data_IF_241385844026
#
_entry.id   IF_241385844026
#
_cell.length_a   1.000
_cell.length_b   1.000
_cell.length_c   1.000
_cell.angle_alpha   90.00
_cell.angle_beta   90.00
_cell.angle_gamma   90.00
#
_symmetry.space_group_name_H-M   'P 1'
#
loop_
_entity.id
_entity.type
_entity.pdbx_description
1 polymer ?
#
# COMPACT_ATOMS: atom_id res chain seq x y z
N UNK A 1 -5.86 -22.02 37.38
CA UNK A 1 -5.30 -21.07 37.70
C UNK A 1 -4.73 -21.10 35.58
N UNK A 2 -5.72 -20.71 34.88
CA UNK A 2 -5.19 -20.69 33.13
C UNK A 2 -4.28 -19.54 32.74
N UNK A 3 -3.31 -19.83 32.52
CA UNK A 3 -2.30 -18.93 31.95
C UNK A 3 -2.78 -19.16 30.45
N UNK A 4 -3.47 -18.33 29.72
CA UNK A 4 -3.63 -17.63 28.59
C UNK A 4 -2.56 -16.61 28.40
N UNK A 5 -1.46 -17.26 27.72
CA UNK A 5 -0.60 -16.65 26.97
C UNK A 5 -0.83 -15.70 25.86
N UNK A 6 -1.22 -14.53 25.92
CA UNK A 6 -1.69 -13.49 25.41
C UNK A 6 -0.35 -12.89 24.10
N UNK A 7 0.07 -13.68 23.76
CA UNK A 7 1.20 -13.35 22.42
C UNK A 7 0.51 -12.86 20.96
N UNK A 8 -0.29 -11.69 21.14
CA UNK A 8 -0.63 -10.72 20.21
C UNK A 8 0.45 -10.45 19.38
N UNK A 9 -0.26 -10.15 17.92
CA UNK A 9 0.93 -9.90 16.92
C UNK A 9 1.68 -8.27 17.20
N UNK A 10 2.94 -8.26 17.24
CA UNK A 10 3.50 -7.29 17.69
C UNK A 10 2.98 -6.27 16.02
N UNK A 11 2.73 -4.90 16.72
CA UNK A 11 2.64 -3.86 16.17
C UNK A 11 3.35 -2.53 15.98
N UNK A 12 4.32 -2.15 15.15
CA UNK A 12 5.05 -1.27 15.43
C UNK A 12 4.73 0.32 14.23
N UNK A 13 5.17 1.21 14.21
CA UNK A 13 5.05 2.34 13.88
C UNK A 13 6.49 2.72 13.04
N UNK A 14 6.46 2.81 11.73
CA UNK A 14 7.65 3.23 11.26
C UNK A 14 7.16 3.21 9.48
N UNK A 15 6.62 4.72 9.40
CA UNK A 15 6.13 5.45 8.07
C UNK A 15 7.10 5.38 6.92
N UNK A 16 7.19 5.28 6.41
CA UNK A 16 7.90 5.51 4.51
C UNK A 16 7.73 6.59 4.45
N UNK A 17 8.93 7.31 3.64
CA UNK A 17 9.16 7.50 2.97
C UNK A 17 8.70 7.91 1.25
N UNK A 18 8.18 6.85 0.85
CA UNK A 18 8.00 6.38 -0.62
C UNK A 18 6.73 6.82 -0.89
N UNK A 19 5.59 7.54 0.27
CA UNK A 19 4.40 8.22 -0.20
C UNK A 19 2.69 7.44 -0.74
N UNK A 20 3.26 6.61 -0.08
CA UNK A 20 2.01 6.11 -0.62
C UNK A 20 0.47 6.33 -0.78
N UNK A 21 -0.05 5.92 -2.05
CA UNK A 21 -1.62 6.57 -2.47
C UNK A 21 -2.19 4.96 -2.85
N UNK A 22 -3.41 5.08 -2.55
CA UNK A 22 -4.66 4.02 -2.98
C UNK A 22 -5.36 4.56 -4.41
N UNK A 23 -5.11 3.59 -5.09
CA UNK A 23 -6.20 4.15 -6.39
C UNK A 23 -7.49 2.75 -6.01
N UNK A 24 -8.29 3.41 -6.58
CA UNK A 24 -9.52 2.47 -6.81
C UNK A 24 -9.70 2.11 -8.19
N UNK A 25 -9.67 0.59 -8.01
CA UNK A 25 -9.17 -0.05 -10.05
C UNK A 25 -10.68 -0.81 -10.67
N UNK A 26 -11.39 -0.26 -11.47
CA UNK A 26 -12.57 -0.29 -12.02
C UNK A 26 -12.72 -1.79 -12.34
N UNK A 27 -13.54 -3.00 -12.33
CA UNK A 27 -13.28 -4.29 -12.87
C UNK A 27 -12.50 -4.81 -13.91
N UNK A 28 -12.92 -4.33 -14.94
CA UNK A 28 -11.62 -4.50 -16.17
C UNK A 28 -10.27 -3.88 -16.21
N UNK A 29 -9.93 -3.11 -15.15
CA UNK A 29 -8.64 -2.98 -14.96
C UNK A 29 -8.25 -3.85 -14.19
N UNK A 30 -8.53 -4.14 -13.02
CA UNK A 30 -7.87 -5.14 -11.98
C UNK A 30 -7.93 -6.47 -12.69
N UNK A 31 -8.68 -7.01 -13.59
CA UNK A 31 -9.05 -8.28 -14.57
C UNK A 31 -7.65 -8.11 -14.90
N UNK A 32 -7.14 -6.99 -16.00
CA UNK A 32 -6.25 -6.84 -16.70
C UNK A 32 -4.65 -6.82 -15.83
N UNK A 33 -4.79 -6.10 -15.00
CA UNK A 33 -3.67 -6.33 -14.31
C UNK A 33 -3.36 -7.68 -13.42
N UNK A 34 -4.33 -8.45 -13.36
CA UNK A 34 -3.95 -9.90 -13.13
C UNK A 34 -3.63 -10.54 -13.72
N UNK A 35 -3.89 -10.30 -15.28
CA UNK A 35 -3.75 -11.15 -15.69
C UNK A 35 -2.70 -11.53 -16.57
N UNK A 36 -1.57 -12.83 -17.23
CA UNK A 36 -0.52 -13.19 -17.67
C UNK A 36 0.51 -12.06 -18.06
N UNK A 37 -0.75 -11.18 -19.31
CA UNK A 37 0.17 -10.72 -19.94
C UNK A 37 -0.40 -8.77 -19.21
N UNK A 38 -0.07 -8.53 -17.94
CA UNK A 38 -0.31 -7.35 -17.39
C UNK A 38 0.57 -6.34 -18.12
N UNK A 39 -0.44 -5.03 -18.48
CA UNK A 39 -0.09 -3.99 -19.38
C UNK A 39 0.97 -3.14 -18.48
N UNK A 40 1.96 -2.22 -18.91
CA UNK A 40 2.38 -1.03 -17.91
C UNK A 40 1.40 -0.24 -17.96
N UNK A 41 0.74 0.35 -17.14
CA UNK A 41 -0.05 1.68 -17.27
C UNK A 41 1.21 2.91 -17.11
N UNK A 42 0.74 3.77 -17.86
CA UNK A 42 1.17 5.02 -17.65
C UNK A 42 0.58 6.73 -17.18
N UNK A 43 1.09 7.40 -16.20
CA UNK A 43 0.08 8.26 -16.27
C UNK A 43 1.16 9.72 -16.52
N UNK A 44 -0.04 10.56 -17.28
CA UNK A 44 0.49 11.47 -17.85
C UNK A 44 0.04 12.76 -16.96
N UNK A 45 0.71 14.14 -17.12
CA UNK A 45 0.19 15.16 -16.96
C UNK A 45 -0.67 15.96 -17.81
N UNK A 46 -2.04 17.12 -17.61
CA UNK A 46 -2.92 17.36 -18.05
C UNK A 46 -3.14 18.54 -17.95
N UNK A 47 -3.36 19.93 -18.20
CA UNK A 47 -3.41 20.72 -17.21
C UNK A 47 -4.58 21.16 -16.28
N UNK A 48 -5.48 20.05 -16.15
CA UNK A 48 -6.49 19.99 -15.44
C UNK A 48 -6.19 19.04 -14.12
N UNK A 49 -5.88 17.76 -15.10
CA UNK A 49 -5.45 16.61 -13.69
C UNK A 49 -4.55 15.40 -14.03
N UNK A 50 -4.25 14.98 -13.47
CA UNK A 50 -3.27 13.46 -13.91
C UNK A 50 -3.98 12.47 -14.55
N UNK A 51 -3.65 11.86 -15.65
CA UNK A 51 -4.53 11.03 -16.59
C UNK A 51 -3.65 9.71 -16.62
N UNK A 52 -4.25 8.36 -16.28
CA UNK A 52 -3.50 7.09 -16.66
C UNK A 52 -3.89 6.65 -17.77
N UNK A 53 -3.40 6.58 -18.41
CA UNK A 53 -3.55 5.40 -20.06
C UNK A 53 -3.22 4.18 -19.73
N UNK A 54 -4.01 3.47 -20.46
CA UNK A 54 -4.38 1.87 -20.57
C UNK A 54 -3.85 1.25 -21.65
N UNK A 55 -2.59 1.44 -22.35
CA UNK A 55 -1.71 1.03 -23.92
C UNK A 55 -2.88 -0.05 -24.26
N UNK A 56 -2.84 -1.18 -23.79
CA UNK A 56 -3.58 -2.13 -24.18
C UNK A 56 -5.10 -1.94 -25.13
N UNK A 57 -5.50 -1.28 -24.13
CA UNK A 57 -7.05 -1.28 -24.46
C UNK A 57 -7.52 0.43 -25.14
N UNK A 58 -6.55 1.39 -25.19
CA UNK A 58 -6.90 2.78 -25.55
C UNK A 58 -7.38 3.34 -24.69
N UNK A 59 -7.67 2.69 -23.15
CA UNK A 59 -8.40 3.49 -22.59
C UNK A 59 -7.63 4.73 -21.67
N UNK A 60 -8.46 5.65 -21.20
CA UNK A 60 -7.85 7.04 -20.75
C UNK A 60 -8.61 6.93 -18.95
N UNK A 61 -7.78 7.14 -18.37
CA UNK A 61 -8.95 8.02 -16.66
C UNK A 61 -8.74 8.82 -16.08
N UNK A 62 -9.16 9.60 -15.92
CA UNK A 62 -8.91 10.87 -14.96
C UNK A 62 -9.01 10.42 -13.76
N UNK A 63 -7.39 11.08 -12.48
CA UNK A 63 -7.88 10.64 -11.63
C UNK A 63 -8.30 11.68 -10.98
N UNK A 64 -9.00 10.98 -9.68
CA UNK A 64 -9.99 12.10 -8.86
C UNK A 64 -9.99 11.92 -7.03
N UNK A 65 -8.94 12.97 -6.72
CA UNK A 65 -8.76 12.52 -5.80
C UNK A 65 -10.09 12.60 -4.41
N UNK A 66 -10.32 11.44 -3.19
CA UNK A 66 -11.33 11.91 -2.46
C UNK A 66 -11.08 11.70 -1.52
N UNK A 67 -11.78 12.15 -0.16
CA UNK A 67 -11.10 12.05 1.24
C UNK A 67 -11.92 10.86 1.45
N UNK A 68 -11.37 10.20 2.68
CA UNK A 68 -11.77 9.07 3.62
C UNK A 68 -12.44 9.62 4.72
N UNK A 69 -13.76 9.67 5.22
CA UNK A 69 -14.16 9.63 7.07
C UNK A 69 -13.23 9.33 7.94
N UNK A 70 -12.69 7.81 7.50
CA UNK A 70 -11.86 7.30 8.41
C UNK A 70 -10.21 7.46 7.86
N UNK A 71 -9.04 7.04 8.71
CA UNK A 71 -7.53 6.90 7.97
C UNK A 71 -7.62 5.25 8.00
N UNK A 72 -6.79 5.29 6.88
CA UNK A 72 -6.78 3.88 6.23
C UNK A 72 -4.97 3.72 6.67
N UNK A 73 -4.76 2.28 7.67
CA UNK A 73 -3.40 2.39 8.18
C UNK A 73 -2.72 1.28 6.76
N UNK A 74 -1.72 1.87 6.51
CA UNK A 74 -1.18 0.34 5.39
C UNK A 74 0.15 -0.20 6.53
N UNK A 75 -0.51 -1.30 6.35
CA UNK A 75 0.73 -2.15 6.92
C UNK A 75 1.20 -3.16 6.30
N UNK A 76 2.84 -3.18 6.43
CA UNK A 76 3.91 -4.39 6.07
C UNK A 76 4.03 -5.39 7.09
N UNK A 77 4.40 -6.51 6.32
CA UNK A 77 4.82 -7.77 7.50
C UNK A 77 6.07 -7.36 7.68
N UNK A 78 6.51 -7.94 9.31
CA UNK A 78 8.31 -7.69 9.95
C UNK A 78 8.41 -8.96 10.07
N UNK A 79 9.13 -9.43 9.54
CA UNK A 79 9.87 -10.78 10.06
C UNK A 79 10.98 -9.97 11.27
N UNK A 80 10.93 -10.23 12.37
CA UNK A 80 11.96 -10.06 13.19
C UNK A 80 13.48 -11.14 13.10
N UNK A 81 14.34 -10.65 12.39
CA UNK A 81 15.56 -11.93 12.27
C UNK A 81 15.88 -12.85 13.67
N UNK A 82 15.68 -13.97 13.32
CA UNK A 82 16.42 -14.79 14.26
C UNK A 82 17.72 -13.92 15.37
N UNK A 83 17.37 -13.84 16.42
CA UNK A 83 18.95 -13.52 17.12
C UNK A 83 20.02 -14.05 16.82
N UNK A 84 20.79 -13.59 16.11
CA UNK A 84 21.86 -13.65 15.34
C UNK A 84 22.92 -14.90 16.64
N UNK A 85 23.37 -15.96 17.31
CA UNK A 85 24.46 -16.38 17.44
C UNK A 85 25.64 -15.11 17.81
N UNK A 86 26.09 -13.92 18.38
CA UNK A 86 27.09 -13.14 18.78
C UNK A 86 28.37 -13.90 18.92
N UNK A 87 28.99 -14.47 17.82
CA UNK A 87 30.30 -14.64 17.78
C UNK A 87 30.95 -13.53 18.27
N UNK A 88 31.01 -13.53 19.72
CA UNK A 88 32.42 -12.52 20.32
C UNK A 88 33.85 -13.68 20.01
N UNK A 89 35.10 -13.05 19.28
CA UNK A 89 36.16 -13.59 19.63
C UNK A 89 36.27 -13.16 20.99
N UNK A 90 37.10 -14.51 21.72
CA UNK A 90 37.50 -14.12 22.92
C UNK A 90 38.83 -13.72 22.55
N UNK A 91 39.84 -12.94 23.14
CA UNK A 91 40.90 -12.86 23.07
C UNK A 91 41.63 -13.54 24.14
N UNK A 92 42.60 -14.92 23.02
CA UNK A 92 43.51 -15.78 23.85
C UNK A 92 43.84 -15.68 24.84
N UNK A 93 43.08 -15.85 25.86
CA UNK A 93 44.35 -15.90 27.14
C UNK A 93 44.78 -17.93 26.98
N UNK A 94 45.87 -17.88 26.76
CA UNK A 94 46.59 -18.81 27.53
C UNK A 94 46.88 -19.13 28.94
N UNK A 95 45.92 -20.86 29.44
CA UNK A 95 46.80 -21.10 30.00
C UNK A 95 46.52 -22.56 30.58
N UNK A 96 47.31 -23.92 30.55
CA UNK A 96 46.54 -25.19 30.25
C UNK A 96 46.55 -25.29 31.45
N UNK A 97 44.93 -25.76 32.07
CA UNK A 97 45.24 -26.94 33.67
C UNK A 97 43.84 -27.87 32.48
N UNK A 98 44.34 -29.26 32.80
CA UNK A 98 43.93 -30.61 32.48
C UNK A 98 43.11 -30.93 34.12
N UNK A 99 41.78 -31.13 34.24
CA UNK A 99 40.61 -31.86 35.10
C UNK A 99 39.56 -32.20 34.36
N UNK A 100 39.28 -33.16 34.08
CA UNK A 100 37.89 -33.42 33.62
C UNK A 100 36.68 -33.54 34.40
N UNK A 101 35.77 -32.88 34.12
CA UNK A 101 34.58 -33.00 34.70
C UNK A 101 33.03 -32.98 33.11
N UNK A 102 32.39 -34.31 33.79
CA UNK A 102 31.48 -34.59 32.76
C UNK A 102 30.21 -33.53 33.03
N UNK A 103 29.18 -33.33 31.62
CA UNK A 103 28.93 -32.57 31.79
C UNK A 103 28.17 -32.38 30.27
N UNK A 104 27.38 -33.07 29.70
CA UNK A 104 27.09 -33.06 28.33
C UNK A 104 25.80 -32.01 28.34
N UNK A 105 26.07 -31.06 27.30
CA UNK A 105 25.21 -29.72 27.29
C UNK A 105 24.00 -30.17 26.48
N UNK A 106 22.98 -29.84 26.88
CA UNK A 106 21.94 -30.28 26.20
C UNK A 106 21.77 -29.29 25.18
N UNK A 107 22.14 -29.68 24.12
CA UNK A 107 21.35 -28.80 22.66
C UNK A 107 20.30 -28.77 22.35
N UNK A 108 19.76 -27.32 23.03
CA UNK A 108 18.49 -27.32 22.74
C UNK A 108 18.11 -25.94 21.90
N UNK A 109 18.95 -25.39 20.95
CA UNK A 109 18.21 -24.36 20.43
C UNK A 109 16.94 -24.54 20.06
N UNK A 110 15.93 -23.90 20.66
CA UNK A 110 14.76 -23.68 20.58
C UNK A 110 15.04 -22.73 19.85
N UNK A 111 14.98 -23.38 18.26
CA UNK A 111 14.56 -22.18 17.01
C UNK A 111 13.75 -21.62 16.98
N UNK A 112 13.45 -20.81 18.23
CA UNK A 112 12.20 -19.70 18.21
C UNK A 112 11.50 -19.14 16.60
N UNK A 113 10.53 -19.40 16.79
CA UNK A 113 9.97 -18.80 15.17
C UNK A 113 10.05 -17.46 15.11
N UNK A 114 10.82 -16.78 14.19
CA UNK A 114 10.95 -15.29 14.05
C UNK A 114 9.59 -14.84 14.32
N UNK A 115 9.77 -13.99 15.43
CA UNK A 115 7.99 -13.20 15.93
C UNK A 115 7.86 -12.11 14.60
N UNK A 116 6.77 -13.10 13.64
CA UNK A 116 6.26 -12.42 12.86
C UNK A 116 5.40 -10.85 13.49
N UNK A 117 5.68 -9.78 13.33
CA UNK A 117 5.00 -8.26 13.15
C UNK A 117 4.30 -7.89 12.34
N UNK A 118 3.82 -6.65 12.36
CA UNK A 118 3.34 -5.75 11.20
C UNK A 118 3.73 -4.82 11.85
N UNK A 119 4.40 -4.10 10.49
CA UNK A 119 4.61 -2.33 10.75
C UNK A 119 4.14 -1.72 10.11
N UNK A 120 3.37 0.14 10.84
CA UNK A 120 2.39 0.63 10.29
C UNK A 120 3.09 1.72 9.21
N UNK A 121 3.46 1.18 7.39
CA UNK A 121 4.29 1.48 7.01
C UNK A 121 3.78 3.16 6.37
N UNK A 122 2.14 3.69 6.11
CA UNK A 122 1.70 4.33 6.28
C UNK A 122 0.35 5.04 6.41
N UNK A 123 -0.17 5.85 7.01
CA UNK A 123 -1.43 6.29 6.85
C UNK A 123 -2.27 7.52 5.89
N UNK A 124 -3.40 6.88 5.18
CA UNK A 124 -3.64 7.49 4.21
C UNK A 124 -5.56 8.08 4.69
N UNK A 125 -5.43 9.17 4.19
CA UNK A 125 -6.77 10.01 4.08
C UNK A 125 -7.83 10.21 2.94
N UNK A 126 -6.96 9.68 2.09
CA UNK A 126 -7.51 9.99 0.69
C UNK A 126 -7.00 8.70 -0.28
N UNK A 127 -8.65 8.26 -1.06
CA UNK A 127 -8.00 7.38 -2.15
C UNK A 127 -8.07 8.27 -3.79
N UNK A 128 -8.07 7.59 -4.65
CA UNK A 128 -7.85 7.99 -6.03
C UNK A 128 -8.35 7.08 -7.03
N UNK A 129 -9.90 7.60 -7.20
CA UNK A 129 -11.07 7.53 -8.16
C UNK A 129 -10.35 7.23 -9.46
N UNK A 130 -10.11 6.51 -10.56
CA UNK A 130 -10.35 6.57 -11.77
C UNK A 130 -11.76 6.48 -12.63
N UNK A 131 -11.95 7.63 -12.95
CA UNK A 131 -12.92 8.44 -14.22
C UNK A 131 -12.66 8.46 -15.28
N UNK A 132 -13.61 7.30 -16.03
CA UNK A 132 -13.07 6.91 -17.66
C UNK A 132 -13.66 8.68 -18.12
N UNK A 133 -12.38 8.96 -19.33
CA UNK A 133 -12.16 10.18 -20.73
C UNK A 133 -12.87 9.68 -21.91
N UNK A 134 -14.14 10.11 -22.09
CA UNK A 134 -13.98 10.38 -23.48
C UNK A 134 -12.79 10.57 -24.46
N UNK A 135 -12.87 9.86 -25.34
CA UNK A 135 -11.62 10.23 -26.06
C UNK A 135 -12.07 11.60 -27.01
N UNK A 136 -13.15 12.17 -26.96
CA UNK A 136 -12.96 13.42 -27.36
C UNK A 136 -12.88 14.43 -26.98
N UNK A 137 -12.44 13.84 -25.09
CA UNK A 137 -11.98 14.85 -24.29
C UNK A 137 -10.24 14.83 -24.16
N UNK A 138 -9.49 13.96 -24.42
CA UNK A 138 -8.25 13.80 -24.58
C UNK A 138 -7.60 15.10 -25.16
N UNK A 139 -7.69 14.91 -26.36
CA UNK A 139 -7.56 15.86 -28.04
C UNK A 139 -7.46 17.19 -27.42
N UNK A 140 -8.43 17.92 -26.53
CA UNK A 140 -8.88 19.45 -26.09
C UNK A 140 -7.93 20.41 -25.65
N UNK A 141 -6.62 19.81 -25.76
CA UNK A 141 -5.56 20.17 -24.83
C UNK A 141 -4.60 21.42 -25.56
N UNK A 142 -5.24 22.03 -26.52
CA UNK A 142 -4.59 23.29 -27.46
C UNK A 142 -5.04 23.33 -28.82
N UNK A 143 -5.98 24.61 -28.19
CA UNK A 143 -6.61 25.44 -29.30
C UNK A 143 -8.00 26.58 -28.62
N UNK A 144 -7.06 27.70 -28.45
CA UNK A 144 -7.92 28.76 -28.00
C UNK A 144 -8.61 29.14 -29.31
N UNK A 145 -10.18 29.79 -29.33
CA UNK A 145 -10.95 29.71 -30.34
C UNK A 145 -12.25 29.47 -30.41
N UNK A 146 -12.86 30.66 -29.63
CA UNK A 146 -14.61 30.79 -30.22
C UNK A 146 -15.50 29.70 -30.16
N UNK A 147 -16.33 29.94 -29.03
CA UNK A 147 -17.77 30.25 -29.36
C UNK A 147 -18.92 28.96 -29.48
N UNK A 148 -19.10 27.93 -28.92
CA UNK A 148 -20.06 27.20 -29.11
C UNK A 148 -21.31 26.63 -27.60
N UNK A 149 -22.10 26.93 -27.30
CA UNK A 149 -22.78 26.75 -26.14
C UNK A 149 -23.45 25.15 -26.49
N UNK A 150 -22.49 24.13 -25.35
CA UNK A 150 -23.17 22.86 -25.89
C UNK A 150 -22.53 21.82 -24.17
N UNK A 151 -23.42 22.10 -23.73
CA UNK A 151 -24.14 20.76 -22.76
C UNK A 151 -23.06 20.39 -21.98
N UNK A 152 -22.75 20.65 -20.62
CA UNK A 152 -22.52 20.20 -19.59
C UNK A 152 -23.17 19.15 -18.98
N UNK A 153 -22.23 18.02 -19.07
CA UNK A 153 -23.62 17.02 -18.70
C UNK A 153 -23.93 16.94 -17.10
N UNK A 154 -25.33 16.59 -17.16
CA UNK A 154 -26.45 16.93 -15.99
C UNK A 154 -25.92 15.92 -14.69
N UNK A 155 -25.28 16.37 -13.88
CA UNK A 155 -24.60 15.68 -12.76
C UNK A 155 -26.48 14.76 -12.33
N UNK A 156 -27.21 14.11 -12.51
CA UNK A 156 -28.18 13.06 -11.84
C UNK A 156 -27.80 12.19 -11.28
N UNK A 157 -27.61 12.44 -10.01
CA UNK A 157 -26.88 10.97 -9.13
C UNK A 157 -27.34 11.25 -7.75
N UNK A 158 -28.60 11.82 -7.31
CA UNK A 158 -29.30 11.26 -5.46
C UNK A 158 -28.37 11.07 -4.42
N UNK A 159 -27.53 12.28 -4.46
CA UNK A 159 -27.20 11.98 -2.71
C UNK A 159 -27.76 13.52 -1.90
N UNK A 160 -28.11 14.81 -2.79
CA UNK A 160 -28.14 15.82 -2.02
C UNK A 160 -29.49 16.04 -2.20
N UNK A 161 -30.75 15.04 -2.54
CA UNK A 161 -32.08 15.05 -1.87
C UNK A 161 -32.35 14.69 -0.55
N UNK A 162 -31.76 13.36 -0.28
CA UNK A 162 -32.03 12.43 1.13
C UNK A 162 -31.86 13.44 2.30
N UNK A 163 -31.21 14.74 2.12
CA UNK A 163 -30.38 14.93 3.80
C UNK A 163 -30.85 15.93 3.88
N UNK A 164 -31.53 16.82 3.15
CA UNK A 164 -32.41 18.66 3.17
C UNK A 164 -33.37 18.62 3.55
N UNK A 165 -34.37 17.19 3.40
CA UNK A 165 -36.20 17.47 3.84
C UNK A 165 -35.96 17.18 5.05
N UNK A 166 -35.63 18.35 5.81
CA UNK A 166 -36.40 17.92 7.60
C UNK A 166 -36.14 18.63 8.38
N UNK A 167 -36.01 20.24 8.31
CA UNK A 167 -35.70 21.31 9.34
C UNK A 167 -36.53 22.12 8.96
#
# INVERSE_FOLDING_TARGET
MSSQSNDGIPLSHGPDTAGYKLLELPPELLELLESPDAPTLTLHSSPTTALLKVPTTNKTYSLRQKNTSNALILLSPTQTPPPQPSTHPDPAHHDGHDDGNDGTSPSGMETYPAAAGLTAIATVHETIELVPVAETDVAGGGGAGAGGEAGLPKARGKWHEKFGRGR
#
